data_IF_019559910460
#
_entry.id   IF_019559910460
#
_cell.length_a   1.000
_cell.length_b   1.000
_cell.length_c   1.000
_cell.angle_alpha   90.00
_cell.angle_beta   90.00
_cell.angle_gamma   90.00
#
_symmetry.space_group_name_H-M   'P 1'
#
loop_
_entity.id
_entity.type
_entity.pdbx_description
1 polymer ?
#
# COMPACT_ATOMS: atom_id res chain seq x y z
N UNK A 1 -29.89 10.03 -5.90
CA UNK A 1 -31.42 10.32 -5.53
C UNK A 1 -31.15 12.12 -4.67
N UNK A 2 -31.16 13.05 -5.28
CA UNK A 2 -31.13 14.26 -4.62
C UNK A 2 -32.39 14.88 -3.79
N UNK A 3 -32.08 15.30 -2.62
CA UNK A 3 -33.01 15.91 -1.75
C UNK A 3 -33.87 17.00 -2.30
N UNK A 4 -33.29 17.68 -3.47
CA UNK A 4 -33.75 18.98 -4.14
C UNK A 4 -33.47 20.18 -3.60
N UNK A 5 -32.41 20.20 -3.09
CA UNK A 5 -31.78 21.22 -2.01
C UNK A 5 -30.27 20.90 -1.73
N UNK A 6 -29.75 22.33 -1.79
CA UNK A 6 -28.17 22.34 -1.55
C UNK A 6 -27.09 21.21 -0.41
N UNK A 7 -26.13 20.56 -1.20
CA UNK A 7 -25.78 19.99 -0.26
C UNK A 7 -24.31 20.65 -0.32
N UNK A 8 -23.42 20.81 1.05
CA UNK A 8 -22.61 21.07 0.80
C UNK A 8 -21.35 19.97 1.49
N UNK A 9 -20.16 19.85 0.98
CA UNK A 9 -19.08 18.77 1.30
C UNK A 9 -17.47 19.27 1.20
N UNK A 10 -17.19 19.25 2.61
CA UNK A 10 -15.79 20.26 2.83
C UNK A 10 -15.11 18.68 2.93
N UNK A 11 -13.98 18.60 2.53
CA UNK A 11 -13.06 17.65 2.49
C UNK A 11 -11.64 17.74 2.91
N UNK A 12 -11.14 17.40 3.45
CA UNK A 12 -9.45 17.02 4.16
C UNK A 12 -9.09 16.03 3.43
N UNK A 13 -7.76 16.15 2.51
CA UNK A 13 -7.31 15.08 2.02
C UNK A 13 -5.75 14.83 2.52
N UNK A 14 -4.97 13.71 2.41
CA UNK A 14 -3.42 13.73 2.82
C UNK A 14 -3.05 12.36 2.08
N UNK A 15 -1.75 12.57 1.46
CA UNK A 15 -1.90 11.45 1.01
C UNK A 15 0.34 11.37 1.67
N UNK A 16 0.63 9.99 1.23
CA UNK A 16 1.97 9.86 2.05
C UNK A 16 2.58 8.07 1.52
N UNK A 17 3.64 8.43 0.73
CA UNK A 17 4.70 7.11 0.61
C UNK A 17 5.37 7.07 1.97
N UNK A 18 5.04 5.60 1.87
CA UNK A 18 5.96 5.01 3.51
C UNK A 18 6.48 3.64 3.35
N UNK A 19 7.60 3.36 3.48
CA UNK A 19 8.13 2.01 3.07
C UNK A 19 7.49 1.17 1.82
N UNK A 20 7.48 1.53 0.87
CA UNK A 20 6.46 1.12 -0.30
C UNK A 20 5.41 1.40 -0.46
N UNK A 21 4.46 1.68 0.53
CA UNK A 21 3.14 1.43 0.79
C UNK A 21 2.55 2.60 0.51
N UNK A 22 2.08 3.23 -0.72
CA UNK A 22 0.92 4.74 -0.56
C UNK A 22 0.00 5.06 0.11
N UNK A 23 -0.15 5.82 1.13
CA UNK A 23 -1.15 5.82 2.00
C UNK A 23 -1.93 7.23 1.42
N UNK A 24 -3.37 6.75 1.70
CA UNK A 24 -4.43 7.78 1.33
C UNK A 24 -5.50 8.18 2.41
N UNK A 25 -5.24 9.41 2.76
CA UNK A 25 -6.13 9.79 4.21
C UNK A 25 -7.25 11.07 3.48
N UNK A 26 -8.24 10.86 3.22
CA UNK A 26 -9.79 11.24 3.41
C UNK A 26 -10.75 12.05 4.53
N UNK A 27 -10.73 12.81 5.03
CA UNK A 27 -11.96 13.20 5.64
C UNK A 27 -12.81 14.25 5.34
N UNK A 28 -14.52 13.83 5.40
CA UNK A 28 -15.53 15.04 4.85
C UNK A 28 -16.31 14.97 5.98
N UNK A 29 -16.80 16.66 5.44
CA UNK A 29 -18.18 16.92 6.91
C UNK A 29 -18.77 17.59 5.55
N UNK A 30 -20.11 16.37 6.08
CA UNK A 30 -20.95 17.06 5.24
C UNK A 30 -22.51 17.71 5.73
N UNK A 31 -23.01 18.61 4.78
CA UNK A 31 -24.25 19.78 4.91
C UNK A 31 -25.49 19.00 4.18
N UNK A 32 -26.05 18.35 4.54
CA UNK A 32 -26.73 17.79 3.45
C UNK A 32 -28.64 18.40 3.99
N UNK A 33 -28.66 19.04 2.81
CA UNK A 33 -30.15 19.92 2.92
C UNK A 33 -31.60 19.06 3.18
N UNK A 34 -32.27 19.37 4.36
CA UNK A 34 -33.10 19.02 5.14
C UNK A 34 -34.34 19.25 3.45
N UNK A 35 -35.17 17.72 3.26
CA UNK A 35 -36.26 17.76 2.23
C UNK A 35 -37.30 18.45 2.63
N UNK A 36 -37.97 18.66 4.05
CA UNK A 36 -39.14 18.74 4.85
C UNK A 36 -39.09 20.06 5.57
N UNK A 37 -37.82 20.82 5.52
CA UNK A 37 -37.20 21.71 6.40
C UNK A 37 -36.64 22.47 6.39
N UNK A 38 -35.97 23.54 7.04
CA UNK A 38 -35.16 24.85 6.96
C UNK A 38 -34.04 23.49 7.55
N UNK A 39 -32.83 24.28 7.54
CA UNK A 39 -31.47 23.41 7.81
C UNK A 39 -31.11 22.41 7.28
N UNK A 40 -29.85 22.19 7.77
CA UNK A 40 -28.99 21.08 7.25
C UNK A 40 -28.85 19.81 8.04
N UNK A 41 -29.27 18.23 8.06
CA UNK A 41 -28.19 17.37 8.91
C UNK A 41 -26.99 17.33 8.28
N UNK A 42 -26.10 16.37 9.32
CA UNK A 42 -24.28 16.43 9.03
C UNK A 42 -24.33 15.26 9.55
N UNK A 43 -23.39 15.07 8.72
CA UNK A 43 -22.65 13.24 8.66
C UNK A 43 -20.92 13.58 8.35
N UNK A 44 -20.04 12.95 8.93
CA UNK A 44 -18.79 12.93 9.10
C UNK A 44 -18.31 11.24 8.13
N UNK A 45 -17.45 11.68 6.84
CA UNK A 45 -16.64 10.22 6.44
C UNK A 45 -15.54 10.54 6.58
N UNK A 46 -14.89 9.17 6.79
CA UNK A 46 -13.59 9.24 7.06
C UNK A 46 -12.80 7.82 6.29
N UNK A 47 -11.86 8.15 5.78
CA UNK A 47 -11.36 6.93 4.80
C UNK A 47 -9.60 6.66 4.92
N UNK A 48 -9.71 5.97 5.42
CA UNK A 48 -7.80 5.74 5.57
C UNK A 48 -7.43 4.28 4.45
N UNK A 49 -6.83 4.49 3.04
CA UNK A 49 -6.21 3.82 2.37
C UNK A 49 -5.18 3.86 2.30
N UNK A 50 -4.44 2.29 1.50
CA UNK A 50 -3.01 2.11 1.70
C UNK A 50 -3.03 1.09 0.73
N UNK A 51 -2.14 0.94 -0.09
CA UNK A 51 -1.89 0.40 -1.33
C UNK A 51 -0.11 0.03 -1.68
N UNK A 52 -0.13 -1.30 -2.31
CA UNK A 52 1.38 -1.47 -1.85
C UNK A 52 1.69 -2.55 -3.13
N UNK A 53 2.72 -2.46 -4.07
CA UNK A 53 2.86 -3.31 -5.42
C UNK A 53 3.50 -4.30 -5.04
N UNK A 54 3.09 -5.61 -5.00
CA UNK A 54 3.50 -7.04 -4.49
C UNK A 54 4.55 -7.61 -5.65
N UNK A 55 4.52 -7.24 -6.62
CA UNK A 55 5.28 -7.91 -8.13
C UNK A 55 4.91 -7.61 -9.67
N UNK A 56 5.41 -6.34 -10.11
CA UNK A 56 5.47 -5.94 -11.26
C UNK A 56 3.97 -5.12 -11.32
N UNK A 57 3.26 -5.72 -12.24
CA UNK A 57 1.69 -5.11 -12.17
C UNK A 57 0.65 -5.32 -11.05
N UNK A 58 1.31 -6.41 -10.10
CA UNK A 58 -0.07 -6.80 -9.20
C UNK A 58 0.92 -6.33 -7.72
N UNK A 59 -0.96 -5.74 -7.57
CA UNK A 59 -0.96 -4.75 -6.29
C UNK A 59 -2.04 -4.79 -5.50
N UNK A 60 -1.74 -4.98 -4.23
CA UNK A 60 -2.94 -5.06 -2.71
C UNK A 60 -3.06 -3.48 -2.38
N UNK A 61 -4.73 -3.25 -2.19
CA UNK A 61 -5.30 -2.24 -1.58
C UNK A 61 -5.89 -2.74 -0.43
N UNK A 62 -5.71 -1.79 0.45
CA UNK A 62 -6.62 -2.30 1.92
C UNK A 62 -6.81 -1.03 2.36
N UNK A 63 -8.40 -0.99 2.68
CA UNK A 63 -9.17 0.28 3.09
C UNK A 63 -10.00 0.04 4.08
N UNK A 64 -10.45 0.97 5.10
CA UNK A 64 -10.92 1.44 6.49
C UNK A 64 -11.57 2.56 6.45
N UNK A 65 -12.83 2.59 6.47
CA UNK A 65 -14.02 3.86 6.31
C UNK A 65 -14.64 3.74 6.89
N UNK A 66 -15.26 5.13 6.95
CA UNK A 66 -16.63 5.16 8.05
C UNK A 66 -17.68 6.41 7.96
N UNK A 67 -18.44 5.88 8.01
CA UNK A 67 -20.18 7.49 8.25
C UNK A 67 -20.15 7.33 9.22
N UNK A 68 -20.64 8.72 9.75
CA UNK A 68 -20.87 8.75 10.86
C UNK A 68 -22.33 9.46 10.76
N UNK A 69 -23.81 8.66 11.80
CA UNK A 69 -24.84 9.29 11.84
C UNK A 69 -25.28 10.71 11.11
N UNK A 70 -26.22 10.32 10.30
CA UNK A 70 -26.56 11.39 9.22
C UNK A 70 -28.10 11.86 10.11
N UNK A 71 -28.74 10.82 10.31
CA UNK A 71 -30.12 11.13 11.39
C UNK A 71 -30.80 10.13 11.77
N UNK A 72 -31.80 9.77 12.12
CA UNK A 72 -32.65 8.29 12.97
C UNK A 72 -32.31 7.44 11.96
N UNK A 73 -32.92 7.43 10.43
CA UNK A 73 -33.01 6.43 9.42
C UNK A 73 -31.63 6.09 8.70
N UNK A 74 -30.38 6.62 9.09
CA UNK A 74 -28.93 6.36 8.68
C UNK A 74 -28.02 6.09 9.65
N UNK A 75 -28.06 4.97 10.62
CA UNK A 75 -26.97 4.47 11.33
C UNK A 75 -25.47 5.02 11.13
N UNK A 76 -24.66 5.59 11.63
CA UNK A 76 -23.19 5.47 11.62
C UNK A 76 -22.76 3.83 11.57
N UNK A 77 -21.65 4.13 10.44
CA UNK A 77 -21.17 2.51 10.15
C UNK A 77 -19.93 2.82 10.17
N UNK A 78 -18.98 1.41 10.21
CA UNK A 78 -17.52 1.48 9.88
C UNK A 78 -17.62 0.53 8.60
N UNK A 79 -16.72 0.24 7.80
CA UNK A 79 -16.32 -0.75 6.67
C UNK A 79 -15.13 -1.14 6.45
N UNK A 80 -14.30 -2.51 5.82
CA UNK A 80 -13.33 -2.37 5.20
C UNK A 80 -13.52 -3.20 3.94
N UNK A 81 -12.47 -2.85 3.07
CA UNK A 81 -12.27 -3.06 1.65
C UNK A 81 -11.20 -3.82 1.72
N UNK A 82 -10.63 -5.24 0.84
CA UNK A 82 -9.42 -5.42 0.57
C UNK A 82 -9.37 -5.80 -0.97
N UNK A 83 -8.59 -5.62 -1.53
CA UNK A 83 -8.40 -5.85 -3.24
C UNK A 83 -7.13 -5.92 -3.83
N UNK A 84 -6.97 -6.51 -4.88
CA UNK A 84 -5.77 -6.99 -5.66
C UNK A 84 -6.10 -6.50 -6.69
N UNK A 85 -5.16 -5.63 -7.20
CA UNK A 85 -5.10 -5.10 -8.70
C UNK A 85 -3.58 -5.32 -9.93
N UNK A 86 -4.26 -6.19 -10.95
CA UNK A 86 -3.62 -6.27 -11.66
C UNK A 86 -3.42 -5.33 -13.02
N UNK A 87 -2.63 -4.63 -13.72
CA UNK A 87 -2.16 -4.08 -14.48
C UNK A 87 -1.40 -5.14 -15.67
N UNK A 88 -2.41 -5.18 -16.76
CA UNK A 88 -2.32 -6.65 -17.81
C UNK A 88 -1.54 -5.64 -18.81
N UNK A 89 -2.15 -4.71 -19.21
CA UNK A 89 -1.16 -3.45 -20.01
C UNK A 89 -1.63 -2.26 -19.64
N UNK A 90 -0.68 -0.93 -19.72
CA UNK A 90 -0.89 0.14 -19.57
C UNK A 90 -2.18 0.75 -19.27
N UNK A 91 -3.36 0.42 -20.42
CA UNK A 91 -4.27 0.39 -20.37
C UNK A 91 -5.56 -0.12 -19.75
N UNK A 92 -5.21 -1.85 -19.62
CA UNK A 92 -6.20 -2.45 -18.62
C UNK A 92 -5.63 -2.81 -17.30
N UNK A 93 -6.47 -2.80 -16.64
CA UNK A 93 -6.13 -2.83 -15.55
C UNK A 93 -7.62 -4.06 -15.05
N UNK A 94 -7.27 -5.17 -14.40
CA UNK A 94 -8.56 -6.41 -13.52
C UNK A 94 -8.07 -6.01 -12.05
N UNK A 95 -8.94 -5.97 -11.73
CA UNK A 95 -8.72 -5.70 -9.82
C UNK A 95 -10.15 -6.85 -9.54
N UNK A 96 -10.10 -7.20 -8.33
CA UNK A 96 -11.00 -7.78 -7.36
C UNK A 96 -10.75 -7.94 -5.94
N UNK A 97 -11.65 -8.01 -5.34
CA UNK A 97 -11.76 -7.67 -3.58
C UNK A 97 -12.88 -8.31 -3.13
N UNK A 98 -12.86 -7.66 -1.36
CA UNK A 98 -13.86 -8.14 -0.69
C UNK A 98 -14.28 -7.13 0.20
N UNK A 99 -15.30 -6.68 0.58
CA UNK A 99 -15.88 -5.65 1.12
C UNK A 99 -16.83 -6.40 2.27
N UNK A 100 -16.78 -5.65 3.29
CA UNK A 100 -17.52 -6.04 4.85
C UNK A 100 -17.57 -5.29 6.18
N UNK A 101 -18.94 -4.80 6.41
CA UNK A 101 -19.00 -4.00 7.26
C UNK A 101 -18.45 -4.55 8.62
N UNK A 102 -17.88 -3.34 9.74
CA UNK A 102 -16.98 -3.73 10.81
C UNK A 102 -17.85 -3.62 11.70
N UNK A 103 -19.48 -3.11 11.50
CA UNK A 103 -20.30 -2.21 12.39
C UNK A 103 -21.47 -2.79 11.69
N UNK A 104 -22.86 -3.14 12.49
CA UNK A 104 -24.07 -3.31 12.10
C UNK A 104 -24.77 -2.36 11.22
N UNK A 105 -24.09 -1.47 11.41
CA UNK A 105 -24.84 -0.68 9.78
C UNK A 105 -23.66 -0.62 8.82
N UNK A 106 -23.19 -1.37 8.66
CA UNK A 106 -22.17 -1.58 7.28
C UNK A 106 -22.71 -2.39 6.33
N UNK A 107 -22.26 -2.43 5.27
CA UNK A 107 -22.47 -3.26 4.11
C UNK A 107 -22.25 -5.09 4.58
N UNK A 108 -23.65 -5.51 4.35
CA UNK A 108 -23.15 -7.03 4.43
C UNK A 108 -21.76 -7.57 3.23
N UNK A 109 -21.30 -8.90 3.61
CA UNK A 109 -20.11 -9.13 3.41
C UNK A 109 -20.35 -9.16 1.67
N UNK A 110 -19.50 -8.69 1.13
CA UNK A 110 -19.73 -9.51 -0.40
C UNK A 110 -18.46 -8.94 -1.16
N UNK A 111 -17.92 -10.01 -2.61
CA UNK A 111 -16.84 -9.84 -3.60
C UNK A 111 -17.18 -9.16 -4.51
N UNK A 112 -16.51 -8.67 -5.34
CA UNK A 112 -16.74 -8.00 -6.18
C UNK A 112 -15.46 -8.59 -7.12
N UNK A 113 -15.51 -8.21 -8.88
CA UNK A 113 -14.15 -8.06 -9.72
C UNK A 113 -14.34 -7.38 -10.75
N UNK A 114 -13.72 -6.95 -11.29
CA UNK A 114 -13.82 -5.64 -12.40
C UNK A 114 -12.75 -5.41 -12.90
N UNK A 115 -12.63 -4.71 -14.21
CA UNK A 115 -12.00 -4.67 -15.50
C UNK A 115 -11.73 -3.14 -15.71
N UNK A 116 -10.90 -2.54 -15.60
CA UNK A 116 -11.07 -0.79 -16.05
C UNK A 116 -9.90 -0.48 -17.72
N UNK A 117 -10.38 -0.12 -18.60
CA UNK A 117 -10.18 0.06 -19.85
C UNK A 117 -9.82 1.95 -19.80
N UNK A 118 -8.66 2.52 -20.44
CA UNK A 118 -8.44 3.68 -19.81
C UNK A 118 -8.45 3.72 -21.80
N UNK A 119 -9.48 4.57 -22.20
CA UNK A 119 -9.65 5.27 -23.15
C UNK A 119 -8.75 6.15 -24.18
N UNK A 120 -8.30 7.13 -23.12
CA UNK A 120 -7.67 8.23 -23.48
C UNK A 120 -6.56 8.23 -22.24
N UNK A 121 -5.46 8.57 -22.93
CA UNK A 121 -3.95 8.93 -22.15
C UNK A 121 -4.02 10.86 -21.92
N UNK A 122 -4.35 11.58 -20.98
CA UNK A 122 -4.64 12.16 -20.82
C UNK A 122 -3.11 13.04 -20.22
N UNK A 123 -2.33 12.34 -19.88
CA UNK A 123 -0.49 12.51 -19.31
C UNK A 123 0.08 11.37 -19.79
N UNK A 124 0.77 11.40 -20.05
CA UNK A 124 1.86 10.30 -20.96
C UNK A 124 2.45 10.01 -19.73
N UNK A 125 2.64 8.78 -19.00
CA UNK A 125 2.70 7.73 -17.63
C UNK A 125 4.21 7.29 -18.05
N UNK A 126 5.18 8.14 -18.08
CA UNK A 126 6.40 7.87 -17.58
C UNK A 126 7.17 7.56 -16.57
N UNK A 127 6.72 8.01 -15.49
CA UNK A 127 6.28 7.53 -14.06
C UNK A 127 6.22 6.08 -13.82
N UNK A 128 5.57 5.59 -14.19
CA UNK A 128 4.96 4.08 -13.57
C UNK A 128 6.23 3.34 -14.15
N UNK A 129 6.59 3.62 -15.58
CA UNK A 129 7.57 2.59 -15.87
C UNK A 129 9.13 2.88 -15.10
N UNK A 130 9.34 4.05 -15.01
CA UNK A 130 10.56 4.42 -14.53
C UNK A 130 11.03 3.69 -12.70
N UNK A 131 9.45 3.96 -11.84
CA UNK A 131 9.56 3.62 -10.73
C UNK A 131 9.51 1.89 -11.02
N UNK A 132 8.81 1.44 -11.49
CA UNK A 132 8.77 -0.33 -11.35
C UNK A 132 10.67 -0.45 -11.84
N UNK A 133 11.36 0.23 -12.47
CA UNK A 133 12.64 0.05 -12.86
C UNK A 133 13.43 0.11 -12.10
N UNK A 134 12.99 1.10 -11.06
CA UNK A 134 13.96 1.37 -10.16
C UNK A 134 13.94 0.71 -9.47
N UNK A 135 12.59 0.18 -8.83
CA UNK A 135 12.21 -1.28 -8.20
C UNK A 135 13.16 -2.08 -8.02
N UNK A 136 12.78 -2.80 -9.75
CA UNK A 136 13.73 -3.87 -10.25
C UNK A 136 15.10 -3.54 -9.84
N UNK A 137 16.02 -2.19 -9.98
CA UNK A 137 17.36 -1.84 -9.66
C UNK A 137 17.87 -2.45 -8.56
N UNK A 138 16.90 -1.72 -7.50
CA UNK A 138 16.78 -2.02 -5.71
C UNK A 138 17.18 -3.37 -5.55
N UNK A 139 16.36 -4.30 -5.67
CA UNK A 139 16.00 -5.38 -5.95
C UNK A 139 17.51 -6.46 -6.40
N UNK A 140 17.73 -6.15 -7.63
CA UNK A 140 19.21 -6.79 -8.14
C UNK A 140 20.06 -5.97 -7.26
N UNK A 141 20.26 -4.44 -7.08
CA UNK A 141 21.12 -4.68 -6.26
C UNK A 141 21.58 -4.85 -4.63
N UNK A 142 20.57 -5.36 -4.22
CA UNK A 142 20.29 -5.93 -2.78
C UNK A 142 20.49 -7.51 -3.04
N UNK A 143 20.48 -8.35 -4.18
CA UNK A 143 20.75 -9.56 -4.27
C UNK A 143 22.04 -9.70 -4.66
N UNK A 144 22.96 -8.89 -5.43
CA UNK A 144 24.43 -8.97 -5.69
C UNK A 144 25.22 -8.48 -4.83
N UNK A 145 24.72 -7.82 -3.45
CA UNK A 145 25.37 -7.67 -2.09
C UNK A 145 25.27 -9.03 -1.00
N UNK A 146 24.28 -9.69 -1.18
CA UNK A 146 24.02 -10.86 -0.55
C UNK A 146 24.77 -11.55 -1.36
N UNK A 147 25.12 -11.99 -2.52
CA UNK A 147 25.69 -12.86 -3.27
C UNK A 147 27.54 -12.15 -2.73
N UNK A 148 28.26 -10.86 -3.12
CA UNK A 148 29.09 -10.72 -2.96
C UNK A 148 29.75 -10.62 -1.42
N UNK A 149 28.95 -10.54 -0.38
CA UNK A 149 29.01 -10.94 0.93
C UNK A 149 29.47 -12.47 1.60
N UNK A 150 28.23 -13.22 1.05
CA UNK A 150 28.53 -14.54 0.52
C UNK A 150 30.53 -14.98 0.22
N UNK A 151 30.20 -14.77 -1.24
CA UNK A 151 31.59 -14.74 -1.80
C UNK A 151 32.93 -14.37 -1.08
N UNK A 152 32.71 -12.87 -0.29
CA UNK A 152 34.30 -12.58 0.84
C UNK A 152 34.06 -13.74 2.35
N UNK A 153 32.59 -14.72 2.77
CA UNK A 153 32.98 -15.21 3.73
C UNK A 153 33.47 -16.75 3.05
N UNK A 154 33.30 -16.77 1.93
CA UNK A 154 34.18 -18.57 1.62
C UNK A 154 35.25 -17.99 1.35
N UNK A 155 36.34 -16.73 1.03
CA UNK A 155 36.92 -16.37 0.77
C UNK A 155 38.25 -16.23 2.36
N UNK A 156 37.38 -15.81 3.09
CA UNK A 156 37.88 -16.32 4.64
C UNK A 156 37.99 -17.02 5.00
N UNK A 157 36.92 -18.70 4.67
CA UNK A 157 37.26 -19.61 5.51
C UNK A 157 38.05 -20.62 4.65
N UNK A 158 38.35 -20.12 3.30
CA UNK A 158 39.33 -20.73 2.25
C UNK A 158 40.80 -20.43 2.48
N UNK A 159 41.29 -19.26 3.49
CA UNK A 159 42.54 -18.56 3.82
C UNK A 159 43.27 -19.64 5.12
N UNK A 160 42.47 -20.53 5.41
CA UNK A 160 42.92 -20.71 7.21
C UNK A 160 43.77 -22.36 6.67
N UNK A 161 43.85 -23.03 5.86
CA UNK A 161 44.68 -24.22 5.51
C UNK A 161 46.06 -23.72 4.83
N UNK A 162 46.80 -23.26 5.25
CA UNK A 162 48.55 -23.19 4.84
C UNK A 162 49.29 -23.13 5.98
N UNK A 163 49.41 -24.55 6.80
CA UNK A 163 50.34 -24.35 7.77
C UNK A 163 51.84 -24.62 7.10
N UNK A 164 52.24 -24.09 7.82
CA UNK A 164 53.88 -23.77 7.92
C UNK A 164 54.57 -24.46 9.20
N UNK A 165 55.53 -25.27 9.14
CA UNK A 165 56.17 -26.11 10.46
C UNK A 165 56.81 -25.46 11.23
N UNK A 166 57.00 -25.30 12.53
CA UNK A 166 57.51 -24.91 13.44
C UNK A 166 59.02 -25.27 13.67
N UNK A 167 60.12 -24.67 13.53
CA UNK A 167 61.26 -25.15 14.03
C UNK A 167 61.36 -25.03 15.66
N UNK A 168 62.23 -26.21 15.86
CA UNK A 168 62.59 -26.35 17.47
C UNK A 168 63.58 -25.82 17.40
N UNK A 169 63.79 -24.89 18.72
CA UNK A 169 65.45 -23.97 19.38
C UNK A 169 65.29 -24.37 20.69
N UNK A 170 66.40 -24.97 21.01
CA UNK A 170 66.91 -24.97 22.74
C UNK A 170 67.18 -23.49 23.25
N UNK A 171 67.27 -23.56 24.23
CA UNK A 171 67.76 -22.80 25.45
C UNK A 171 67.84 -23.49 26.33
N UNK A 172 69.10 -23.17 27.10
CA UNK A 172 69.92 -23.57 28.48
C UNK A 172 69.26 -22.78 29.03
N UNK A 173 69.43 -23.07 30.66
CA UNK A 173 69.29 -22.33 31.61
C UNK A 173 70.59 -22.05 32.64
N UNK A 174 71.54 -21.35 32.62
CA UNK A 174 72.70 -21.18 33.83
C UNK A 174 72.43 -19.47 34.13
N UNK A 175 72.47 -19.52 35.46
CA UNK A 175 72.46 -18.78 36.68
C UNK A 175 72.49 -16.58 36.07
#
# INVERSE_FOLDING_TARGET
>A
MGTGRVDHQFTFLAAKDILHFHFDFNVSQFLIGHPNASGFDHNQELNLAFSHFIYRGLQITGEVYSDSRLNQSSPAFASTLWAMTYTVVPRLVIDGGVESGLTSGGPYPHAFVGATYSIANLYPTQAITEYVRSLEKIDSAAANLDVSGRSEEKRRKGSSQSGLPFPSGHYKSAV
#
